data_IF_401305861952
#
_entry.id   IF_401305861952
#
_cell.length_a   1.000
_cell.length_b   1.000
_cell.length_c   1.000
_cell.angle_alpha   90.00
_cell.angle_beta   90.00
_cell.angle_gamma   90.00
#
_symmetry.space_group_name_H-M   'P 1'
#
loop_
_entity.id
_entity.type
_entity.pdbx_description
1 polymer ?
#
# COMPACT_ATOMS: atom_id res chain seq x y z
N UNK A 1 2.66 15.04 4.25
CA UNK A 1 2.60 13.68 3.50
C UNK A 1 2.29 12.81 4.35
N UNK A 2 1.75 11.47 4.56
CA UNK A 2 1.35 10.27 5.53
C UNK A 2 3.17 9.85 5.89
N UNK A 3 3.50 9.72 6.89
CA UNK A 3 4.68 9.37 7.35
C UNK A 3 4.64 7.58 7.05
N UNK A 4 3.59 6.95 7.32
CA UNK A 4 3.10 5.43 6.23
C UNK A 4 4.01 5.25 5.59
N UNK A 5 2.84 6.30 4.22
CA UNK A 5 2.43 6.44 3.24
C UNK A 5 4.06 6.62 2.30
N UNK A 6 4.73 7.43 3.36
CA UNK A 6 6.19 7.36 2.93
C UNK A 6 6.90 6.46 2.82
N UNK A 7 6.68 5.47 3.91
CA UNK A 7 7.64 4.17 4.06
C UNK A 7 6.97 3.36 3.02
N UNK A 8 6.08 3.41 2.73
CA UNK A 8 5.40 2.47 1.75
C UNK A 8 5.93 2.30 0.33
N UNK A 9 5.96 3.51 -0.03
CA UNK A 9 6.30 4.09 -1.39
C UNK A 9 8.10 3.68 -1.51
N UNK A 10 8.92 4.10 -0.25
CA UNK A 10 10.32 3.38 0.03
C UNK A 10 10.70 1.75 -0.43
N UNK A 11 9.41 0.92 0.38
CA UNK A 11 9.59 0.36 0.29
C UNK A 11 9.27 -0.62 -1.04
N UNK A 12 8.45 0.18 -1.54
CA UNK A 12 8.38 -0.09 -3.25
C UNK A 12 9.19 0.07 -4.35
N UNK A 13 9.84 1.06 -3.91
CA UNK A 13 10.79 1.69 -4.59
C UNK A 13 12.23 1.26 -4.59
N UNK A 14 12.66 0.33 -3.24
CA UNK A 14 13.74 -0.33 -2.72
C UNK A 14 13.97 -1.48 -2.53
N UNK A 15 14.68 -2.44 -3.61
CA UNK A 15 14.52 -3.67 -3.34
C UNK A 15 15.28 -4.22 -2.09
N UNK A 16 15.78 -3.26 -1.61
CA UNK A 16 17.19 -3.84 -0.74
C UNK A 16 16.47 -3.68 0.50
N UNK A 17 14.82 -3.38 1.02
CA UNK A 17 14.07 -2.93 1.77
C UNK A 17 13.06 -4.61 2.15
N UNK A 18 13.57 -5.20 1.40
CA UNK A 18 12.82 -6.78 1.23
C UNK A 18 13.06 -7.37 2.16
N UNK A 19 14.01 -7.45 3.14
CA UNK A 19 14.88 -7.82 3.62
C UNK A 19 14.77 -7.28 5.16
N UNK A 20 14.41 -7.85 6.59
CA UNK A 20 13.45 -7.90 7.43
C UNK A 20 14.37 -6.94 8.11
N UNK A 21 15.89 -6.83 7.93
CA UNK A 21 16.81 -6.28 8.86
C UNK A 21 17.24 -5.18 8.80
N UNK A 22 17.34 -4.76 6.97
CA UNK A 22 17.17 -2.93 6.57
C UNK A 22 15.95 -2.61 7.10
N UNK A 23 14.92 -3.40 6.75
CA UNK A 23 13.45 -2.92 6.99
C UNK A 23 12.80 -2.35 8.58
N UNK A 24 13.70 -2.90 9.35
CA UNK A 24 13.99 -2.97 11.03
C UNK A 24 14.39 -1.52 11.03
N UNK A 25 15.81 -1.70 10.23
CA UNK A 25 16.74 -0.34 10.80
C UNK A 25 16.01 1.01 9.92
N UNK A 26 15.64 1.11 8.86
CA UNK A 26 14.68 2.09 8.86
C UNK A 26 13.35 2.28 9.63
N UNK A 27 12.82 1.44 9.92
CA UNK A 27 11.31 1.69 10.90
C UNK A 27 11.49 2.37 12.23
N UNK A 28 12.83 2.01 12.95
CA UNK A 28 13.21 2.21 14.03
C UNK A 28 13.43 3.84 13.89
N UNK A 29 13.99 4.13 12.74
CA UNK A 29 14.21 5.88 12.63
C UNK A 29 13.31 6.67 12.41
N UNK A 30 11.86 6.09 11.63
CA UNK A 30 10.79 7.10 11.52
C UNK A 30 9.90 7.13 12.21
N UNK A 31 9.01 8.21 12.62
CA UNK A 31 8.25 8.59 13.07
C UNK A 31 6.72 8.02 12.62
N UNK A 32 6.70 6.67 13.49
CA UNK A 32 5.99 5.81 13.16
C UNK A 32 5.37 5.28 14.46
N UNK A 33 4.24 5.07 14.99
CA UNK A 33 3.65 4.37 16.25
C UNK A 33 4.13 3.08 16.16
N UNK A 34 3.87 2.34 17.69
CA UNK A 34 4.74 1.16 17.57
C UNK A 34 3.72 -0.07 16.93
N UNK A 35 2.17 0.47 16.47
CA UNK A 35 1.17 -0.23 16.01
C UNK A 35 1.41 -0.33 14.91
N UNK A 36 1.45 0.95 13.92
CA UNK A 36 2.52 1.20 12.36
C UNK A 36 3.36 0.12 12.37
N UNK A 37 4.20 0.37 12.87
CA UNK A 37 5.48 -0.42 12.74
C UNK A 37 5.38 -1.72 12.80
N UNK A 38 4.43 -2.56 13.21
CA UNK A 38 4.34 -4.14 13.82
C UNK A 38 3.42 -4.35 12.52
N UNK A 39 2.54 -3.75 12.45
CA UNK A 39 1.36 -3.72 11.07
C UNK A 39 2.27 -3.62 10.07
N UNK A 40 3.09 -2.83 9.47
CA UNK A 40 4.03 -3.20 8.86
C UNK A 40 5.21 -4.10 8.48
N UNK A 41 5.78 -4.30 9.44
CA UNK A 41 6.54 -5.51 9.38
C UNK A 41 6.42 -6.89 9.68
N UNK A 42 4.85 -7.20 10.03
CA UNK A 42 4.15 -8.12 9.87
C UNK A 42 3.59 -8.50 8.20
N UNK A 43 3.32 -6.93 7.11
CA UNK A 43 3.12 -7.15 6.88
C UNK A 43 1.16 -7.05 6.47
N UNK A 44 0.74 -7.01 7.61
CA UNK A 44 -0.54 -7.23 7.91
C UNK A 44 -1.44 -5.87 7.27
N UNK A 45 -1.77 -5.72 6.29
CA UNK A 45 -2.30 -4.89 5.71
C UNK A 45 -4.11 -4.25 6.54
N UNK A 46 -4.71 -4.93 6.98
CA UNK A 46 -5.78 -5.21 7.47
C UNK A 46 -5.51 -4.21 9.11
N UNK A 47 -4.46 -4.79 9.39
CA UNK A 47 -4.10 -3.94 11.06
C UNK A 47 -3.58 -2.07 10.44
N UNK A 48 -2.36 -2.21 9.54
CA UNK A 48 -2.43 -1.35 8.92
C UNK A 48 -3.12 -0.20 8.55
N UNK A 49 -4.82 -0.45 7.74
CA UNK A 49 -5.21 0.17 7.35
C UNK A 49 -6.74 0.67 9.13
N UNK A 50 -6.42 0.36 9.61
CA UNK A 50 -7.19 0.48 11.12
C UNK A 50 -6.14 1.47 11.51
N UNK A 51 -4.91 1.53 11.32
CA UNK A 51 -3.67 2.65 11.97
C UNK A 51 -4.03 4.28 11.42
N UNK A 52 -4.26 4.51 10.18
CA UNK A 52 -4.52 5.40 8.99
C UNK A 52 -5.84 5.55 9.04
N UNK A 53 -6.02 6.84 9.42
CA UNK A 53 -7.51 7.53 9.39
C UNK A 53 -7.73 8.14 8.22
N UNK A 54 -7.21 8.30 7.14
CA UNK A 54 -6.94 9.04 6.07
C UNK A 54 -6.41 8.28 4.98
N UNK A 55 -6.69 7.00 4.62
CA UNK A 55 -5.90 6.18 3.48
C UNK A 55 -6.99 6.62 1.90
N UNK A 56 -6.13 7.53 1.23
CA UNK A 56 -6.56 8.11 0.07
C UNK A 56 -7.12 6.66 -0.54
N UNK A 57 -8.07 6.81 -1.08
CA UNK A 57 -8.85 5.59 -2.17
C UNK A 57 -8.02 5.67 -3.42
N UNK A 58 -7.01 4.71 -3.32
CA UNK A 58 -6.59 4.96 -4.70
C UNK A 58 -6.81 4.16 -5.70
N UNK A 59 -7.42 4.53 -7.00
CA UNK A 59 -7.85 3.45 -8.10
C UNK A 59 -6.98 3.18 -9.14
N UNK A 60 -6.14 2.15 -8.96
CA UNK A 60 -5.09 1.80 -10.11
C UNK A 60 -6.26 1.27 -11.16
N UNK A 61 -6.03 2.05 -11.84
CA UNK A 61 -6.41 1.62 -13.39
C UNK A 61 -5.56 1.07 -14.13
N UNK A 62 -5.68 -0.24 -14.79
CA UNK A 62 -4.88 -0.85 -15.51
C UNK A 62 -4.78 -0.50 -17.46
N UNK A 63 -3.77 -0.10 -17.50
CA UNK A 63 -3.65 0.84 -18.64
C UNK A 63 -3.72 -0.30 -20.07
N UNK A 64 -4.65 -0.39 -20.10
CA UNK A 64 -4.77 -1.58 -21.25
C UNK A 64 -4.29 -0.26 -23.15
N UNK A 65 -3.45 -1.23 -23.01
CA UNK A 65 -3.01 -0.91 -24.93
C UNK A 65 -4.32 -0.61 -25.81
N UNK A 66 -4.91 0.30 -26.33
CA UNK A 66 -6.04 0.49 -27.18
C UNK A 66 -5.45 -0.73 -28.20
N UNK A 67 -6.57 -1.76 -28.63
CA UNK A 67 -7.00 -3.17 -29.69
C UNK A 67 -7.68 -1.64 -30.39
N UNK A 68 -7.04 -1.72 -31.65
CA UNK A 68 -7.59 -0.18 -33.06
C UNK A 68 -8.78 -0.18 -32.85
N UNK A 69 -8.75 1.15 -31.92
CA UNK A 69 -10.25 1.95 -32.90
C UNK A 69 -11.47 2.18 -31.80
N UNK A 70 -11.69 1.87 -30.69
CA UNK A 70 -13.28 1.84 -30.00
C UNK A 70 -12.38 2.37 -28.63
N UNK A 71 -13.17 3.79 -27.69
CA UNK A 71 -13.40 3.81 -26.39
C UNK A 71 -12.91 3.15 -25.62
N UNK A 72 -11.63 4.02 -24.59
CA UNK A 72 -11.13 3.48 -23.25
C UNK A 72 -11.92 2.95 -22.64
N UNK A 73 -12.50 0.88 -22.78
CA UNK A 73 -13.45 0.84 -21.32
C UNK A 73 -12.42 0.85 -19.76
N UNK A 74 -13.45 1.98 -19.20
CA UNK A 74 -12.31 2.12 -17.79
C UNK A 74 -13.19 0.84 -16.83
N UNK A 75 -11.88 -0.37 -16.79
CA UNK A 75 -12.24 -1.24 -15.72
C UNK A 75 -12.11 -0.49 -14.45
N UNK A 76 -13.06 -0.78 -14.08
CA UNK A 76 -13.10 -0.10 -11.79
C UNK A 76 -12.54 -1.40 -11.64
N UNK A 77 -11.33 -1.88 -11.06
CA UNK A 77 -11.27 -2.99 -9.81
C UNK A 77 -11.71 -2.32 -8.26
N UNK A 78 -12.76 -2.87 -8.17
CA UNK A 78 -13.74 -2.91 -6.70
C UNK A 78 -13.14 -4.12 -6.12
N UNK A 79 -11.98 -4.07 -5.19
CA UNK A 79 -11.66 -4.99 -4.14
C UNK A 79 -13.03 -5.31 -3.18
N UNK A 80 -14.16 -5.55 -3.66
CA UNK A 80 -15.25 -5.82 -2.81
C UNK A 80 -14.47 -7.32 -2.07
N UNK A 81 -14.28 -6.56 -0.75
CA UNK A 81 -14.75 -6.90 0.34
C UNK A 81 -15.81 -8.19 0.66
N UNK A 82 -15.90 -9.06 0.30
CA UNK A 82 -16.66 -10.22 0.31
C UNK A 82 -17.26 -10.70 2.10
N UNK A 83 -17.78 -9.46 2.80
CA UNK A 83 -18.66 -9.85 3.69
C UNK A 83 -19.52 -11.26 3.98
N UNK A 84 -18.52 -12.05 3.34
CA UNK A 84 -19.43 -13.66 4.13
C UNK A 84 -20.55 -13.49 5.31
N UNK A 85 -21.68 -13.36 5.05
CA UNK A 85 -22.48 -13.52 6.31
C UNK A 85 -23.07 -15.05 6.60
#
# INVERSE_FOLDING_TARGET
MNKVIEVLIQMASDSSLSNDRALTSMLVTTDLTESQVFAISSKNIERLAETIYDLPMIKCVPLMVPEDGNEMEIFTCIKTFATNV
#
